data_IF_962527204372
#
_entry.id   IF_962527204372
#
_cell.length_a   1.000
_cell.length_b   1.000
_cell.length_c   1.000
_cell.angle_alpha   90.00
_cell.angle_beta   90.00
_cell.angle_gamma   90.00
#
_symmetry.space_group_name_H-M   'P 1'
#
loop_
_entity.id
_entity.type
_entity.pdbx_description
1 polymer ?
#
# COMPACT_ATOMS: atom_id res chain seq x y z
N UNK A 1 -48.51 36.87 10.84
CA UNK A 1 -48.78 37.59 9.29
C UNK A 1 -48.79 36.73 7.74
N UNK A 2 -49.75 36.71 7.40
CA UNK A 2 -50.01 36.41 6.26
C UNK A 2 -48.96 36.33 4.74
N UNK A 3 -48.05 36.35 4.67
CA UNK A 3 -47.57 36.27 3.05
C UNK A 3 -48.20 35.66 1.96
N UNK A 4 -49.31 36.35 1.36
CA UNK A 4 -49.66 35.49 0.13
C UNK A 4 -49.10 35.19 -0.88
N UNK A 5 -49.43 34.03 -1.19
CA UNK A 5 -49.14 33.30 -2.33
C UNK A 5 -49.60 33.99 -3.45
N UNK A 6 -48.61 34.63 -4.55
CA UNK A 6 -49.20 35.45 -5.81
C UNK A 6 -49.62 34.16 -6.45
N UNK A 7 -51.11 34.34 -7.00
CA UNK A 7 -51.23 32.98 -8.13
C UNK A 7 -50.23 33.37 -9.06
N UNK A 8 -49.93 32.13 -9.34
CA UNK A 8 -48.85 32.24 -11.18
C UNK A 8 -50.17 31.81 -11.91
N UNK A 9 -50.86 33.45 -12.25
CA UNK A 9 -51.16 33.54 -13.54
C UNK A 9 -50.43 32.50 -14.60
N UNK A 10 -50.61 31.83 -15.37
CA UNK A 10 -50.02 31.47 -16.97
C UNK A 10 -49.68 32.66 -17.46
N UNK A 11 -48.61 33.65 -17.63
CA UNK A 11 -47.94 34.10 -18.74
C UNK A 11 -46.86 33.32 -19.19
N UNK A 12 -47.25 33.67 -20.83
CA UNK A 12 -45.99 33.18 -21.86
C UNK A 12 -44.81 33.66 -21.58
N UNK A 13 -43.99 34.07 -19.90
CA UNK A 13 -42.91 34.34 -20.01
C UNK A 13 -41.43 33.79 -20.59
N UNK A 14 -41.55 33.27 -21.75
CA UNK A 14 -39.93 32.91 -22.26
C UNK A 14 -39.54 31.71 -22.37
N UNK A 15 -39.18 30.56 -23.10
CA UNK A 15 -38.76 29.65 -23.27
C UNK A 15 -37.24 30.01 -23.17
N UNK A 16 -37.10 31.55 -23.16
CA UNK A 16 -35.13 31.90 -23.47
C UNK A 16 -34.75 32.08 -21.36
N UNK A 17 -36.27 32.58 -20.67
CA UNK A 17 -35.54 32.08 -18.92
C UNK A 17 -35.46 30.78 -18.84
N UNK A 18 -35.95 30.29 -19.43
CA UNK A 18 -35.69 28.61 -19.06
C UNK A 18 -34.61 28.05 -19.14
N UNK A 19 -34.11 28.35 -20.76
CA UNK A 19 -33.04 27.97 -21.59
C UNK A 19 -31.78 28.91 -20.64
N UNK A 20 -31.75 29.95 -19.73
CA UNK A 20 -30.89 30.55 -18.99
C UNK A 20 -31.04 29.62 -17.80
N UNK A 21 -32.14 29.54 -17.34
CA UNK A 21 -31.94 28.47 -15.92
C UNK A 21 -31.06 27.50 -16.58
N UNK A 22 -31.80 26.71 -17.04
CA UNK A 22 -30.87 25.19 -17.25
C UNK A 22 -29.60 24.90 -17.73
N UNK A 23 -29.15 26.20 -18.81
CA UNK A 23 -27.42 26.54 -18.66
C UNK A 23 -27.06 26.62 -17.19
N UNK A 24 -27.20 28.02 -17.09
CA UNK A 24 -27.16 28.15 -15.32
C UNK A 24 -26.88 26.66 -14.39
N UNK A 25 -27.98 25.85 -14.27
CA UNK A 25 -27.60 24.34 -13.60
C UNK A 25 -26.78 23.78 -13.88
N UNK A 26 -26.34 23.69 -15.58
CA UNK A 26 -25.21 22.74 -16.02
C UNK A 26 -23.83 23.23 -15.57
N UNK A 27 -23.73 24.59 -15.63
CA UNK A 27 -22.29 25.40 -14.88
C UNK A 27 -22.53 24.73 -13.40
N UNK A 28 -23.24 25.18 -13.19
CA UNK A 28 -22.84 25.27 -11.68
C UNK A 28 -22.85 23.67 -11.05
N UNK A 29 -23.27 22.66 -11.39
CA UNK A 29 -23.18 20.77 -11.34
C UNK A 29 -21.53 21.21 -11.86
N UNK A 30 -21.18 21.86 -13.10
CA UNK A 30 -19.81 21.20 -13.37
C UNK A 30 -19.00 22.26 -12.99
N UNK A 31 -18.73 23.16 -12.19
CA UNK A 31 -18.48 23.87 -10.93
C UNK A 31 -18.19 22.86 -9.23
N UNK A 32 -19.08 22.33 -9.77
CA UNK A 32 -18.97 21.20 -7.84
C UNK A 32 -18.44 20.09 -8.46
N UNK A 33 -18.16 19.83 -10.21
CA UNK A 33 -17.33 18.38 -10.12
C UNK A 33 -15.91 19.19 -10.02
N UNK A 34 -15.65 20.04 -10.46
CA UNK A 34 -14.04 20.85 -10.51
C UNK A 34 -13.84 20.99 -9.16
N UNK A 35 -14.43 21.60 -8.16
CA UNK A 35 -14.14 21.42 -6.89
C UNK A 35 -13.86 20.33 -6.50
N UNK A 36 -14.43 19.18 -6.60
CA UNK A 36 -14.15 17.66 -6.02
C UNK A 36 -12.77 17.19 -7.17
N UNK A 37 -12.89 17.46 -7.86
CA UNK A 37 -11.11 17.08 -8.69
C UNK A 37 -10.23 18.15 -8.18
N UNK A 38 -10.19 19.12 -7.90
CA UNK A 38 -9.30 20.50 -7.25
C UNK A 38 -8.96 19.95 -5.74
N UNK A 39 -9.94 19.52 -5.12
CA UNK A 39 -10.06 19.31 -3.35
C UNK A 39 -9.17 17.62 -3.83
N UNK A 40 -9.38 16.62 -4.27
CA UNK A 40 -8.32 15.11 -4.64
C UNK A 40 -7.45 15.84 -4.91
N UNK A 41 -7.03 16.92 -5.88
CA UNK A 41 -5.39 17.05 -6.56
C UNK A 41 -4.88 17.42 -5.49
N UNK A 42 -5.32 18.53 -4.69
CA UNK A 42 -4.63 19.29 -4.07
C UNK A 42 -4.07 17.82 -2.98
N UNK A 43 -5.22 17.25 -1.83
CA UNK A 43 -4.98 15.95 -1.36
C UNK A 43 -4.29 14.78 -1.87
N UNK A 44 -3.74 14.63 -2.97
CA UNK A 44 -2.52 14.06 -3.75
C UNK A 44 -1.25 14.78 -3.65
N UNK A 45 -1.46 15.95 -4.04
CA UNK A 45 -0.45 16.61 -3.95
C UNK A 45 0.69 16.68 -2.90
N UNK A 46 -0.08 16.38 -1.67
CA UNK A 46 0.86 16.31 -0.56
C UNK A 46 1.61 14.99 -0.27
N UNK A 47 1.28 14.06 -1.14
CA UNK A 47 1.85 12.98 -1.32
C UNK A 47 2.70 13.19 -2.50
N UNK A 48 2.39 13.16 -3.97
CA UNK A 48 3.01 13.26 -4.62
C UNK A 48 4.74 14.86 -4.37
N UNK A 49 4.69 15.85 -3.94
CA UNK A 49 5.74 16.69 -3.12
C UNK A 49 6.91 16.09 -2.48
N UNK A 50 5.82 14.77 -1.46
CA UNK A 50 7.23 14.13 -0.51
C UNK A 50 7.62 13.31 -1.39
N UNK A 51 7.10 12.96 -2.65
CA UNK A 51 7.85 11.38 -2.95
C UNK A 51 9.11 12.14 -3.99
N UNK A 52 8.35 13.41 -4.75
CA UNK A 52 8.91 13.99 -5.54
C UNK A 52 10.63 14.26 -4.90
N UNK A 53 10.23 15.19 -3.64
CA UNK A 53 11.66 15.49 -3.25
C UNK A 53 12.53 13.94 -2.81
N UNK A 54 12.20 12.72 -2.64
CA UNK A 54 13.21 11.67 -2.25
C UNK A 54 13.51 10.93 -3.43
N UNK A 55 12.88 11.18 -4.88
CA UNK A 55 13.40 10.76 -6.14
C UNK A 55 14.57 12.01 -6.85
N UNK A 56 15.68 12.10 -6.03
CA UNK A 56 16.43 13.04 -6.97
C UNK A 56 17.07 12.32 -8.07
N UNK A 57 17.59 13.14 -8.91
CA UNK A 57 18.18 13.01 -10.37
C UNK A 57 19.58 11.64 -9.96
N UNK A 58 19.92 11.64 -8.94
CA UNK A 58 21.08 10.93 -8.40
C UNK A 58 20.87 9.55 -7.96
N UNK A 59 19.04 9.61 -7.24
CA UNK A 59 18.53 8.37 -6.80
C UNK A 59 17.89 7.68 -8.24
N UNK A 60 17.54 8.06 -9.12
CA UNK A 60 16.79 7.89 -10.73
C UNK A 60 18.08 7.49 -11.35
N UNK A 61 18.72 7.69 -12.19
CA UNK A 61 19.74 7.55 -11.88
C UNK A 61 21.03 6.08 -11.39
N UNK A 62 20.86 5.56 -10.12
CA UNK A 62 21.09 4.80 -9.27
C UNK A 62 20.02 3.32 -9.51
N UNK A 63 18.63 3.81 -9.78
CA UNK A 63 17.91 2.77 -10.62
C UNK A 63 18.49 2.34 -12.18
N UNK A 64 18.48 3.26 -12.68
CA UNK A 64 19.34 2.74 -14.00
C UNK A 64 20.51 2.82 -14.26
N UNK A 65 21.24 2.47 -13.46
CA UNK A 65 22.39 1.68 -13.52
C UNK A 65 22.27 0.36 -14.07
N UNK A 66 22.78 -0.72 -14.92
CA UNK A 66 23.03 -1.40 -15.45
C UNK A 66 23.11 -2.72 -14.30
N UNK A 67 22.46 -2.92 -13.55
CA UNK A 67 22.25 -4.21 -12.29
C UNK A 67 21.84 -5.42 -13.26
N UNK A 68 22.67 -6.49 -12.91
CA UNK A 68 21.78 -7.62 -13.34
C UNK A 68 20.37 -7.76 -12.91
N UNK A 69 19.07 -7.92 -12.94
CA UNK A 69 17.91 -7.84 -13.55
C UNK A 69 17.37 -9.30 -12.48
N UNK A 70 17.44 -9.17 -11.17
CA UNK A 70 17.17 -10.46 -10.87
C UNK A 70 15.75 -10.74 -10.74
N UNK A 71 15.21 -11.79 -11.78
CA UNK A 71 13.77 -12.17 -11.38
C UNK A 71 13.42 -12.99 -10.23
N UNK A 72 11.97 -12.75 -10.09
CA UNK A 72 11.64 -13.91 -8.90
C UNK A 72 12.10 -15.59 -8.92
N UNK A 73 11.74 -15.73 -9.91
CA UNK A 73 12.41 -16.91 -10.25
C UNK A 73 13.82 -17.55 -9.58
N UNK A 74 14.37 -16.51 -9.75
CA UNK A 74 15.95 -17.03 -9.54
C UNK A 74 16.00 -16.43 -8.51
N UNK A 75 15.59 -15.48 -8.11
CA UNK A 75 15.48 -15.11 -5.96
C UNK A 75 15.28 -16.58 -5.30
N UNK A 76 14.29 -17.44 -6.38
CA UNK A 76 13.60 -18.76 -5.65
C UNK A 76 14.99 -19.98 -4.96
N UNK A 77 15.24 -19.87 -6.93
CA UNK A 77 16.26 -20.98 -7.01
C UNK A 77 18.02 -21.28 -5.95
N UNK A 78 17.82 -19.51 -5.82
CA UNK A 78 19.39 -19.63 -5.20
C UNK A 78 18.97 -19.50 -3.41
N UNK A 79 18.43 -19.99 -2.91
CA UNK A 79 18.18 -19.38 -1.57
C UNK A 79 18.81 -20.82 -0.67
N UNK A 80 19.38 -21.06 0.11
CA UNK A 80 19.63 -21.88 1.29
C UNK A 80 18.04 -21.29 2.46
N UNK A 81 18.58 -22.65 3.25
CA UNK A 81 17.71 -22.50 4.70
C UNK A 81 18.49 -21.83 6.22
N UNK A 82 17.68 -21.11 6.26
CA UNK A 82 18.03 -20.48 7.64
C UNK A 82 18.19 -21.30 8.48
N UNK A 83 19.63 -21.37 9.14
CA UNK A 83 19.91 -21.68 10.41
C UNK A 83 19.85 -20.82 11.51
N UNK A 84 18.30 -21.94 12.40
CA UNK A 84 17.83 -21.51 14.00
C UNK A 84 18.73 -21.39 15.12
N UNK A 85 18.95 -20.21 15.59
CA UNK A 85 20.09 -20.03 16.76
C UNK A 85 20.17 -20.88 18.03
N UNK A 86 20.84 -21.29 18.53
CA UNK A 86 20.78 -21.73 19.54
C UNK A 86 19.51 -21.65 20.61
N UNK A 87 18.15 -22.68 20.70
CA UNK A 87 17.38 -23.01 21.70
C UNK A 87 16.64 -22.10 20.85
N UNK A 88 16.33 -21.85 19.55
CA UNK A 88 15.05 -21.12 18.84
C UNK A 88 14.50 -21.84 17.77
N UNK A 89 15.09 -23.74 18.02
CA UNK A 89 15.04 -24.74 16.78
C UNK A 89 12.98 -24.68 16.64
N UNK A 90 12.58 -24.58 17.75
CA UNK A 90 11.06 -25.14 18.43
C UNK A 90 10.00 -23.55 17.43
N UNK A 91 10.88 -22.58 16.78
CA UNK A 91 10.20 -21.35 16.39
C UNK A 91 10.11 -21.82 14.84
N UNK A 92 10.86 -22.36 14.46
CA UNK A 92 11.45 -22.74 12.73
C UNK A 92 10.66 -23.38 12.13
N UNK A 93 9.98 -23.35 11.39
CA UNK A 93 9.21 -24.60 10.27
C UNK A 93 9.67 -24.15 9.13
N UNK A 94 9.64 -25.78 8.35
CA UNK A 94 10.37 -26.03 7.13
C UNK A 94 9.59 -26.86 6.67
N UNK A 95 8.70 -25.82 5.53
CA UNK A 95 7.48 -26.61 5.20
C UNK A 95 7.94 -27.70 3.94
N UNK A 96 7.18 -28.61 3.97
CA UNK A 96 7.73 -29.56 2.45
C UNK A 96 6.36 -29.24 1.45
N UNK A 97 6.86 -30.06 0.74
CA UNK A 97 5.94 -29.55 -0.73
C UNK A 97 4.42 -29.93 -0.47
N UNK A 98 3.75 -30.76 0.68
CA UNK A 98 2.16 -30.76 0.59
C UNK A 98 1.92 -29.84 1.67
N UNK A 99 2.50 -29.18 3.07
CA UNK A 99 1.96 -28.49 3.93
C UNK A 99 1.44 -27.21 3.54
N UNK A 100 0.31 -26.99 3.61
CA UNK A 100 -0.32 -25.78 3.08
C UNK A 100 -0.58 -24.88 4.44
N UNK A 101 0.79 -24.28 4.51
CA UNK A 101 1.07 -22.94 5.83
C UNK A 101 0.82 -21.80 5.40
N UNK A 102 -0.45 -21.35 6.06
CA UNK A 102 -0.59 -19.92 5.73
C UNK A 102 0.21 -18.64 6.14
N UNK A 103 1.43 -18.37 5.47
CA UNK A 103 1.99 -17.20 5.92
C UNK A 103 1.37 -16.20 6.25
N UNK A 104 1.35 -15.51 7.36
CA UNK A 104 1.34 -13.61 7.52
C UNK A 104 1.26 -12.66 6.67
N UNK A 105 1.29 -11.72 6.71
CA UNK A 105 1.73 -10.65 5.37
C UNK A 105 1.06 -10.97 4.22
N UNK A 106 0.02 -11.75 4.13
CA UNK A 106 -0.10 -12.37 2.47
C UNK A 106 0.83 -13.24 2.03
N UNK A 107 2.06 -13.57 2.62
CA UNK A 107 3.17 -14.17 2.05
C UNK A 107 4.41 -13.09 1.57
N UNK A 108 4.28 -12.25 1.97
CA UNK A 108 5.32 -10.92 1.80
C UNK A 108 6.66 -11.04 2.80
N UNK A 109 7.38 -10.79 2.59
CA UNK A 109 9.13 -11.42 3.72
C UNK A 109 8.76 -9.78 5.05
N UNK A 110 8.59 -10.62 6.22
CA UNK A 110 8.17 -10.00 7.06
C UNK A 110 9.44 -8.42 7.04
N UNK A 111 10.88 -9.16 7.37
CA UNK A 111 12.07 -8.03 7.62
C UNK A 111 12.01 -7.16 6.77
N UNK A 112 11.74 -7.54 5.00
CA UNK A 112 11.49 -6.55 3.86
C UNK A 112 10.94 -5.19 4.31
N UNK A 113 9.87 -5.33 4.76
CA UNK A 113 8.39 -4.30 5.32
C UNK A 113 9.27 -3.68 6.04
N UNK A 114 9.88 -3.84 7.11
CA UNK A 114 10.24 -3.12 8.12
C UNK A 114 11.55 -2.21 7.39
N UNK A 115 12.37 -3.04 7.10
CA UNK A 115 13.74 -2.35 6.82
C UNK A 115 13.79 -0.97 5.83
N UNK A 116 12.89 -1.79 4.59
CA UNK A 116 12.78 -0.67 3.51
C UNK A 116 11.19 -0.18 3.76
N UNK A 117 10.97 0.09 4.36
CA UNK A 117 9.77 1.22 4.54
C UNK A 117 8.82 0.98 4.22
N UNK A 118 7.99 -0.12 4.17
CA UNK A 118 6.94 -0.72 3.30
C UNK A 118 7.14 -1.66 1.64
N UNK A 119 8.31 -1.81 1.43
CA UNK A 119 8.67 -2.56 0.37
C UNK A 119 8.10 -3.69 0.65
N UNK A 120 7.56 -4.60 -0.10
CA UNK A 120 6.87 -5.79 -0.41
C UNK A 120 7.80 -6.58 -1.45
N UNK A 121 8.03 -7.14 -0.73
CA UNK A 121 9.01 -8.21 -1.32
C UNK A 121 8.45 -9.90 -0.99
N UNK A 122 7.93 -10.54 -1.93
CA UNK A 122 7.50 -11.85 -1.94
C UNK A 122 8.90 -12.58 -0.90
N UNK A 123 8.18 -13.77 -0.08
CA UNK A 123 8.88 -14.07 0.59
C UNK A 123 8.96 -15.56 0.07
N UNK A 124 10.35 -16.43 0.18
CA UNK A 124 10.21 -17.45 0.12
C UNK A 124 10.45 -18.78 0.62
N UNK A 125 9.04 -19.74 1.29
CA UNK A 125 9.34 -20.43 2.00
C UNK A 125 10.23 -21.75 2.58
N UNK A 126 10.80 -22.05 1.18
CA UNK A 126 12.13 -23.23 1.54
C UNK A 126 13.00 -22.78 2.78
N UNK A 127 13.52 -21.43 2.92
CA UNK A 127 14.43 -20.67 3.74
C UNK A 127 13.57 -21.43 4.69
N UNK A 128 12.93 -20.97 5.33
CA UNK A 128 11.97 -21.58 6.40
C UNK A 128 11.12 -20.44 6.97
N UNK A 129 9.77 -20.89 7.98
CA UNK A 129 9.28 -19.68 8.32
C UNK A 129 8.98 -19.96 9.78
N UNK A 130 9.32 -18.64 10.32
CA UNK A 130 9.33 -18.33 11.68
C UNK A 130 8.01 -18.12 12.62
N UNK A 131 8.00 -18.98 12.97
CA UNK A 131 6.63 -18.79 14.24
C UNK A 131 6.41 -18.31 15.49
N UNK A 132 6.35 -16.58 15.80
CA UNK A 132 6.20 -16.18 16.80
C UNK A 132 5.04 -15.47 17.31
N UNK A 133 5.08 -16.10 18.60
CA UNK A 133 3.36 -15.37 19.09
C UNK A 133 1.80 -15.59 18.15
N UNK A 134 2.10 -17.01 17.69
CA UNK A 134 1.03 -17.72 17.30
C UNK A 134 1.20 -17.66 15.13
N UNK A 135 1.80 -16.13 15.33
CA UNK A 135 2.02 -15.90 13.86
C UNK A 135 3.42 -16.44 12.72
N UNK A 136 2.94 -16.73 12.00
CA UNK A 136 3.84 -17.54 10.94
C UNK A 136 4.85 -16.43 9.74
N UNK A 137 5.68 -15.95 9.74
CA UNK A 137 6.72 -15.06 9.25
C UNK A 137 7.39 -15.84 8.34
N UNK A 138 7.32 -15.16 6.72
CA UNK A 138 8.54 -15.94 5.54
C UNK A 138 9.64 -14.90 5.29
N UNK A 139 10.29 -15.20 5.04
CA UNK A 139 11.56 -13.91 4.50
C UNK A 139 12.15 -14.17 3.12
N UNK A 140 12.90 -13.38 2.46
CA UNK A 140 13.03 -13.38 1.22
C UNK A 140 14.86 -13.63 1.21
N UNK A 141 15.49 -14.24 2.43
CA UNK A 141 16.95 -14.42 1.92
C UNK A 141 16.84 -15.09 3.74
N UNK A 142 18.62 -15.74 3.45
CA UNK A 142 18.72 -16.37 5.20
C UNK A 142 18.94 -15.48 6.02
N UNK A 143 19.69 -14.68 5.61
CA UNK A 143 20.11 -13.09 6.77
C UNK A 143 18.96 -12.02 6.85
N UNK A 144 17.83 -12.67 6.38
CA UNK A 144 16.90 -11.35 6.51
C UNK A 144 15.99 -12.19 7.64
N UNK A 145 16.06 -13.83 7.39
CA UNK A 145 15.29 -14.54 8.34
C UNK A 145 16.17 -14.32 10.10
N UNK A 146 17.75 -14.65 9.77
CA UNK A 146 18.64 -14.45 11.04
C UNK A 146 18.22 -13.00 11.49
N UNK A 147 18.32 -11.89 11.04
CA UNK A 147 18.21 -10.83 11.63
C UNK A 147 16.91 -10.54 12.29
N UNK A 148 16.01 -10.67 11.60
CA UNK A 148 14.66 -10.59 12.32
C UNK A 148 14.39 -12.08 13.88
N UNK A 149 14.99 -12.66 13.38
CA UNK A 149 14.79 -13.89 14.90
C UNK A 149 15.76 -13.14 16.18
N UNK A 150 16.88 -12.58 15.80
CA UNK A 150 18.20 -11.75 16.66
C UNK A 150 16.73 -10.72 17.56
N UNK A 151 15.95 -10.25 16.76
CA UNK A 151 15.24 -8.99 17.06
C UNK A 151 13.67 -8.44 17.05
N UNK A 152 12.67 -9.78 16.94
CA UNK A 152 11.45 -10.00 16.85
C UNK A 152 10.89 -9.17 17.15
N UNK A 153 11.04 -8.98 18.00
CA UNK A 153 9.65 -7.41 18.96
C UNK A 153 10.25 -6.25 17.92
N UNK A 154 11.15 -5.82 17.46
CA UNK A 154 12.06 -4.29 16.75
C UNK A 154 11.05 -4.45 15.54
N UNK A 155 10.96 -5.77 14.76
CA UNK A 155 10.07 -6.32 13.41
C UNK A 155 8.41 -6.16 13.27
N UNK A 156 8.30 -7.14 14.71
CA UNK A 156 6.46 -7.45 15.14
C UNK A 156 6.03 -5.99 15.21
N UNK A 157 6.75 -4.88 16.17
CA UNK A 157 5.92 -3.75 16.41
C UNK A 157 5.30 -2.73 15.60
N UNK A 158 5.99 -2.81 14.49
CA UNK A 158 5.47 -1.48 13.39
C UNK A 158 4.46 -2.27 12.78
N UNK A 159 3.94 -3.61 12.85
CA UNK A 159 3.20 -4.50 11.80
C UNK A 159 1.62 -3.95 12.65
N UNK A 160 1.60 -3.37 13.66
CA UNK A 160 0.57 -2.78 14.43
C UNK A 160 -0.03 -1.82 13.96
N UNK A 161 0.61 -1.18 14.06
CA UNK A 161 0.72 0.15 12.97
C UNK A 161 0.41 0.14 11.57
N UNK A 162 0.66 -0.82 10.87
CA UNK A 162 0.54 -0.75 9.65
C UNK A 162 -1.00 -1.58 9.14
N UNK A 163 -1.37 -2.59 10.23
CA UNK A 163 -2.31 -3.59 9.87
C UNK A 163 -3.28 -2.48 10.58
N UNK A 164 -3.51 -1.06 11.70
CA UNK A 164 -4.62 -0.49 12.20
C UNK A 164 -5.27 1.06 10.73
N UNK A 165 -3.89 0.55 9.88
CA UNK A 165 -4.71 1.94 8.97
C UNK A 165 -4.96 1.47 7.66
N UNK A 166 -4.91 -0.22 7.35
CA UNK A 166 -5.33 -0.57 6.06
C UNK A 166 -6.83 -1.41 7.10
#
# INVERSE_FOLDING_TARGET
MPFGIPKVEHNEKGPIFTAIAQSWSVLQNEMVFVSMLTNLMHSLQAFATRRQMRLTEETQMAFLHPGEVIYDSDRAANVGKAEPSPGAEHMWIYPKLKDRIRIDLQGFCAWSIVRYRGLLVPCTPSIGILRWRGKYYGFSSTQAAEEFEHAVEKYVKPFCVICCCL
#
